data_IF_437523505744
#
_entry.id   IF_437523505744
#
_cell.length_a   1.000
_cell.length_b   1.000
_cell.length_c   1.000
_cell.angle_alpha   90.00
_cell.angle_beta   90.00
_cell.angle_gamma   90.00
#
_symmetry.space_group_name_H-M   'P 1'
#
loop_
_entity.id
_entity.type
_entity.pdbx_description
1 polymer ?
#
# COMPACT_ATOMS: atom_id res chain seq x y z
N UNK A 1 -0.79 -0.02 9.10
CA UNK A 1 -0.71 1.32 8.54
C UNK A 1 -0.63 2.06 9.44
N UNK A 2 -1.94 2.60 10.03
CA UNK A 2 -1.60 3.70 10.64
C UNK A 2 -0.62 3.88 12.16
N UNK A 3 -0.46 2.61 12.67
CA UNK A 3 1.13 2.67 13.83
C UNK A 3 2.42 1.97 13.06
N UNK A 4 2.63 1.98 12.06
CA UNK A 4 3.17 1.75 11.23
C UNK A 4 4.41 3.42 11.24
N UNK A 5 5.21 3.44 12.29
CA UNK A 5 6.14 4.69 12.37
C UNK A 5 6.91 4.92 11.78
N UNK A 6 7.32 3.26 11.15
CA UNK A 6 8.34 3.86 10.41
C UNK A 6 8.14 4.00 9.35
N UNK A 7 7.13 3.42 8.23
CA UNK A 7 6.02 3.65 7.42
C UNK A 7 5.73 5.43 7.31
N UNK A 8 5.57 5.89 8.73
CA UNK A 8 4.90 7.44 8.33
C UNK A 8 5.88 8.35 8.43
N UNK A 9 7.19 8.04 9.47
CA UNK A 9 8.27 8.75 9.20
C UNK A 9 8.84 8.77 7.53
N UNK A 10 9.32 7.84 7.22
CA UNK A 10 9.26 7.86 5.84
C UNK A 10 8.87 9.19 4.85
N UNK A 11 7.13 8.68 4.54
CA UNK A 11 6.92 9.25 3.81
C UNK A 11 6.66 11.19 4.79
N UNK A 12 6.36 11.23 5.81
CA UNK A 12 6.48 12.63 6.18
C UNK A 12 8.11 13.25 6.02
N UNK A 13 9.03 12.84 6.44
CA UNK A 13 10.16 13.13 5.90
C UNK A 13 10.27 13.74 4.68
N UNK A 14 10.17 12.57 3.63
CA UNK A 14 9.74 12.68 1.86
C UNK A 14 8.96 14.11 1.52
N UNK A 15 8.15 14.09 2.30
CA UNK A 15 7.26 15.09 2.00
C UNK A 15 7.14 16.57 2.84
N UNK A 16 8.20 16.76 3.41
CA UNK A 16 8.94 17.80 4.10
C UNK A 16 9.36 18.49 3.60
N UNK A 17 10.99 17.76 2.46
CA UNK A 17 11.45 18.29 1.61
C UNK A 17 10.82 19.00 0.29
N UNK A 18 9.13 18.63 0.01
CA UNK A 18 8.77 19.20 -0.61
C UNK A 18 7.91 20.23 -0.95
N UNK A 19 8.72 21.68 -1.44
CA UNK A 19 7.76 23.04 -1.50
C UNK A 19 7.07 22.42 -2.78
N UNK A 20 5.69 21.92 -3.48
CA UNK A 20 5.12 21.58 -4.97
C UNK A 20 3.99 20.54 -4.80
N UNK A 21 3.05 20.83 -5.58
CA UNK A 21 1.94 20.38 -5.40
C UNK A 21 1.99 18.90 -5.82
N UNK A 22 1.54 18.09 -4.65
CA UNK A 22 1.75 16.31 -4.66
C UNK A 22 0.38 16.00 -5.47
N UNK A 23 0.42 15.18 -6.31
CA UNK A 23 -0.88 14.17 -6.63
C UNK A 23 -0.82 12.75 -5.48
N UNK A 24 -1.38 12.05 -5.06
CA UNK A 24 -1.51 10.72 -4.03
C UNK A 24 -2.37 9.54 -4.11
N UNK A 25 -1.89 9.07 -4.97
CA UNK A 25 -2.75 7.56 -5.41
C UNK A 25 -2.79 6.83 -4.57
N UNK A 26 -4.54 6.36 -3.60
CA UNK A 26 -4.79 5.94 -3.12
C UNK A 26 -4.38 6.37 -1.68
N UNK A 27 -5.19 7.13 -1.05
CA UNK A 27 -5.45 7.60 0.50
C UNK A 27 -6.03 6.40 1.05
N UNK A 28 -5.78 5.46 1.82
CA UNK A 28 -6.44 5.07 2.84
C UNK A 28 -6.10 5.80 4.19
N UNK A 29 -7.23 5.96 4.92
CA UNK A 29 -7.60 6.81 6.05
C UNK A 29 -5.68 6.83 6.78
N UNK A 30 -5.08 5.43 6.68
CA UNK A 30 -3.92 5.37 7.18
C UNK A 30 -2.87 6.39 7.16
N UNK A 31 -2.79 7.40 5.96
CA UNK A 31 -2.12 7.95 5.91
C UNK A 31 -2.75 9.93 6.92
N UNK A 32 -1.68 9.81 7.92
CA UNK A 32 -2.01 11.37 8.66
C UNK A 32 -1.39 12.10 7.75
N UNK A 33 -1.73 12.23 6.97
CA UNK A 33 -1.31 13.45 6.52
C UNK A 33 -1.35 14.71 6.49
N UNK A 34 0.01 15.48 7.36
CA UNK A 34 0.64 16.51 6.85
C UNK A 34 0.81 16.95 5.68
N UNK A 35 0.21 16.55 4.04
CA UNK A 35 0.10 16.51 3.02
C UNK A 35 -0.07 18.53 2.95
N UNK A 36 1.05 18.99 2.83
CA UNK A 36 0.61 20.75 2.77
C UNK A 36 0.13 20.77 1.29
N UNK A 37 -0.12 20.07 0.59
CA UNK A 37 -0.41 20.53 -0.91
C UNK A 37 -0.98 19.54 -1.82
N UNK A 38 -2.16 19.92 -2.88
CA UNK A 38 -3.05 19.99 -3.58
C UNK A 38 -3.32 18.40 -3.62
N UNK A 39 -3.14 17.31 -2.78
CA UNK A 39 -3.29 15.99 -2.87
C UNK A 39 -5.08 15.25 -3.31
N UNK A 40 -5.04 14.83 -4.34
CA UNK A 40 -5.68 14.41 -4.87
C UNK A 40 -6.31 12.87 -5.16
N UNK A 41 -6.63 12.18 -3.50
CA UNK A 41 -6.76 11.15 -3.96
C UNK A 41 -8.02 10.31 -4.25
N UNK A 42 -7.46 9.39 -5.62
CA UNK A 42 -7.96 8.02 -6.09
C UNK A 42 -8.00 6.99 -5.14
N UNK A 43 -9.53 6.95 -4.54
CA UNK A 43 -10.35 5.48 -3.99
C UNK A 43 -10.82 5.11 -5.45
N UNK A 44 -10.70 4.13 -5.72
CA UNK A 44 -11.79 3.03 -6.53
C UNK A 44 -13.38 2.81 -6.08
N UNK A 45 -13.25 2.86 -4.32
CA UNK A 45 -14.26 2.52 -4.03
C UNK A 45 -14.98 3.81 -3.16
N UNK A 46 -15.97 4.00 -3.33
CA UNK A 46 -17.12 5.38 -2.48
C UNK A 46 -16.69 5.30 -0.99
N UNK A 47 -16.87 3.97 -0.52
CA UNK A 47 -16.44 3.98 1.04
C UNK A 47 -15.42 4.28 1.55
N UNK A 48 -14.32 3.99 0.66
CA UNK A 48 -13.09 4.16 1.10
C UNK A 48 -12.85 6.24 0.98
N UNK A 49 -13.18 6.67 -0.55
CA UNK A 49 -13.55 8.34 -0.48
C UNK A 49 -14.20 8.45 0.60
N UNK A 50 -15.40 8.62 1.10
CA UNK A 50 -16.10 9.07 2.02
C UNK A 50 -15.44 8.75 3.66
N UNK A 51 -14.70 8.18 3.82
CA UNK A 51 -13.71 7.86 4.79
C UNK A 51 -12.65 8.83 4.68
N UNK A 52 -12.30 8.77 3.86
CA UNK A 52 -10.93 9.73 3.34
C UNK A 52 -11.03 11.19 3.48
N UNK A 53 -12.83 11.59 3.07
CA UNK A 53 -13.37 12.56 3.46
C UNK A 53 -13.42 13.47 4.44
N UNK A 54 -13.98 12.14 5.81
CA UNK A 54 -14.10 12.56 7.00
C UNK A 54 -13.02 12.77 7.71
N UNK A 55 -11.62 11.97 6.71
CA UNK A 55 -10.74 12.23 7.24
C UNK A 55 -10.00 13.45 7.66
N UNK A 56 -10.44 13.62 6.38
CA UNK A 56 -9.70 15.31 5.85
C UNK A 56 -9.98 16.12 6.57
N UNK A 57 -11.67 16.59 6.79
CA UNK A 57 -12.50 17.17 7.46
C UNK A 57 -12.18 17.24 8.86
N UNK A 58 -11.80 16.25 9.35
CA UNK A 58 -11.30 16.01 11.21
C UNK A 58 -10.14 16.98 11.17
N UNK A 59 -9.22 16.38 10.32
CA UNK A 59 -7.64 16.86 10.02
C UNK A 59 -7.70 18.62 9.90
N UNK A 60 -8.95 19.36 9.55
CA UNK A 60 -8.99 20.84 9.20
C UNK A 60 -8.23 21.97 10.17
N UNK A 61 -8.89 21.15 11.22
CA UNK A 61 -8.51 21.80 12.63
C UNK A 61 -6.98 22.14 12.72
N UNK A 62 -6.33 20.81 12.85
CA UNK A 62 -5.10 20.76 12.94
C UNK A 62 -4.23 20.98 11.99
N UNK A 63 -4.51 21.09 11.08
CA UNK A 63 -3.53 21.81 9.32
C UNK A 63 -4.75 22.99 8.87
N UNK A 64 -4.93 24.02 9.65
CA UNK A 64 -6.25 24.55 8.82
C UNK A 64 -5.62 25.52 7.32
N UNK A 65 -4.35 25.28 7.14
CA UNK A 65 -3.44 25.99 5.31
C UNK A 65 -3.42 25.12 4.48
N UNK A 66 -3.92 24.07 4.78
CA UNK A 66 -4.01 22.63 4.13
C UNK A 66 -4.82 22.70 2.84
N UNK A 67 -4.06 22.72 2.00
CA UNK A 67 -5.46 22.49 0.60
C UNK A 67 -5.40 21.29 0.13
N UNK A 68 -6.39 20.29 0.33
CA UNK A 68 -6.28 19.09 -0.15
C UNK A 68 -8.08 18.73 -0.76
N UNK A 69 -7.90 18.38 -2.11
CA UNK A 69 -9.18 18.13 -3.06
C UNK A 69 -9.25 16.78 -3.13
N UNK A 70 -10.03 15.29 -2.17
CA UNK A 70 -10.61 14.07 -3.02
C UNK A 70 -11.44 14.22 -4.44
N UNK A 71 -10.43 13.51 -4.88
CA UNK A 71 -10.64 12.60 -6.03
C UNK A 71 -11.81 11.21 -5.83
N UNK A 72 -13.07 10.82 -5.87
CA UNK A 72 -13.44 9.96 -5.70
C UNK A 72 -13.44 8.56 -6.92
N UNK A 73 -12.28 8.57 -7.65
CA UNK A 73 -12.31 7.90 -8.90
C UNK A 73 -10.79 6.98 -9.10
N UNK A 74 -10.86 6.01 -10.05
CA UNK A 74 -9.26 5.48 -10.36
C UNK A 74 -8.55 6.19 -10.91
N UNK A 75 -7.18 5.87 -10.31
CA UNK A 75 -6.24 7.33 -10.92
C UNK A 75 -6.28 6.94 -12.23
N UNK A 76 -6.43 6.05 -12.36
CA UNK A 76 -6.64 5.49 -14.47
C UNK A 76 -7.42 5.93 -14.82
N UNK A 77 -8.49 6.64 -14.32
CA UNK A 77 -9.56 7.26 -14.84
C UNK A 77 -9.46 9.05 -14.53
N UNK A 78 -8.67 9.50 -13.90
CA UNK A 78 -8.38 10.65 -13.94
C UNK A 78 -8.15 11.57 -14.65
N UNK A 79 -8.76 12.79 -15.50
CA UNK A 79 -7.88 13.28 -16.31
C UNK A 79 -7.53 14.80 -15.91
N UNK A 80 -6.79 15.42 -16.53
CA UNK A 80 -5.92 17.05 -16.47
C UNK A 80 -7.01 18.01 -15.80
N UNK A 81 -8.15 18.24 -16.67
CA UNK A 81 -9.35 18.92 -16.06
C UNK A 81 -9.57 18.60 -15.04
N UNK A 82 -10.01 17.40 -14.50
CA UNK A 82 -10.37 17.07 -12.98
C UNK A 82 -9.26 17.34 -12.54
N UNK A 83 -7.93 17.04 -12.70
CA UNK A 83 -6.54 17.20 -11.41
C UNK A 83 -6.42 18.86 -11.22
N UNK A 84 -6.86 19.82 -12.68
CA UNK A 84 -6.59 21.16 -12.24
C UNK A 84 -5.01 21.23 -12.88
N UNK A 85 -4.52 20.51 -13.75
CA UNK A 85 -3.09 20.33 -14.27
C UNK A 85 -1.97 19.76 -13.99
N UNK A 86 -0.86 19.52 -14.06
CA UNK A 86 -0.04 18.25 -14.02
C UNK A 86 0.61 18.20 -12.21
N UNK A 87 0.41 17.60 -11.52
CA UNK A 87 1.33 17.58 -10.36
C UNK A 87 2.77 18.00 -10.33
N UNK A 88 3.52 18.30 -9.63
CA UNK A 88 5.08 18.23 -9.45
C UNK A 88 5.50 16.92 -8.87
N UNK A 89 5.06 16.33 -7.93
CA UNK A 89 5.29 15.26 -7.17
C UNK A 89 4.06 14.25 -7.25
N UNK A 90 4.05 12.97 -7.51
CA UNK A 90 3.30 11.65 -6.95
C UNK A 90 3.50 10.77 -6.18
N UNK A 91 2.93 10.75 -5.13
CA UNK A 91 3.03 9.43 -4.25
C UNK A 91 2.04 8.67 -4.22
N UNK A 92 2.75 7.37 -3.73
CA UNK A 92 1.77 6.15 -4.08
C UNK A 92 2.61 5.33 -2.60
N UNK A 93 1.06 4.46 -2.12
CA UNK A 93 1.41 4.08 -0.57
C UNK A 93 0.44 2.35 -1.49
N UNK A 94 0.38 2.34 -2.56
CA UNK A 94 -0.38 0.76 -2.96
C UNK A 94 1.00 -0.12 -3.10
N UNK A 95 1.32 -0.24 -1.82
CA UNK A 95 2.13 -1.56 -1.51
C UNK A 95 1.36 -2.90 -0.74
N UNK A 96 1.62 -4.23 -1.29
CA UNK A 96 1.43 -5.16 -0.48
C UNK A 96 2.30 -5.67 0.43
N UNK A 97 1.80 -7.31 0.68
CA UNK A 97 3.23 -8.01 1.04
C UNK A 97 4.41 -8.21 0.18
N UNK A 98 3.30 -8.57 -0.97
CA UNK A 98 4.33 -8.47 -2.08
C UNK A 98 4.51 -6.94 -2.93
N UNK A 99 5.98 -6.44 -3.23
CA UNK A 99 6.31 -5.36 -3.81
C UNK A 99 5.06 -4.91 -5.00
N UNK A 100 4.62 -5.54 -5.51
CA UNK A 100 4.00 -5.64 -6.76
C UNK A 100 2.48 -6.20 -6.98
N UNK A 101 2.16 -6.56 -5.72
CA UNK A 101 0.91 -7.27 -5.23
C UNK A 101 -0.56 -6.54 -5.90
N UNK A 102 -0.76 -5.16 -5.18
CA UNK A 102 -1.99 -4.71 -5.55
C UNK A 102 -1.62 -3.85 -7.01
N UNK A 103 -0.67 -4.23 -7.85
CA UNK A 103 -0.40 -3.19 -9.07
C UNK A 103 0.03 -1.78 -8.89
N UNK A 104 0.85 -1.35 -7.95
CA UNK A 104 1.76 -0.29 -7.58
C UNK A 104 2.53 0.46 -9.35
N UNK A 105 3.22 -0.37 -9.99
CA UNK A 105 3.63 -0.45 -11.20
C UNK A 105 2.34 0.13 -12.04
N UNK A 106 1.38 -0.55 -12.13
CA UNK A 106 0.19 -0.36 -13.33
C UNK A 106 -0.34 1.37 -12.95
N UNK A 107 -0.73 1.59 -12.08
CA UNK A 107 -1.00 3.30 -11.32
C UNK A 107 0.53 3.96 -11.61
N UNK A 108 1.47 3.67 -11.41
CA UNK A 108 2.55 4.39 -11.48
C UNK A 108 2.74 4.77 -12.98
N UNK A 109 2.63 3.74 -13.96
CA UNK A 109 3.22 3.94 -15.19
C UNK A 109 2.14 5.44 -16.04
N UNK A 110 1.01 4.61 -15.42
CA UNK A 110 -0.56 5.17 -15.57
C UNK A 110 -0.39 6.33 -15.77
N UNK A 111 -0.29 7.28 -14.65
CA UNK A 111 -0.07 8.47 -13.86
C UNK A 111 1.16 8.90 -14.62
N UNK A 112 2.36 8.60 -15.16
CA UNK A 112 3.48 9.18 -15.49
C UNK A 112 3.51 8.94 -17.06
N UNK A 113 3.46 8.21 -17.77
CA UNK A 113 3.37 7.91 -19.49
C UNK A 113 2.13 8.58 -20.00
N UNK A 114 2.73 8.90 -21.14
CA UNK A 114 1.69 9.86 -22.53
C UNK A 114 0.81 8.40 -22.80
N UNK A 115 -0.43 8.29 -22.98
CA UNK A 115 -0.74 7.58 -23.87
C UNK A 115 -1.53 8.13 -24.89
N UNK A 116 -1.39 7.46 -26.39
CA UNK A 116 -1.88 8.45 -27.26
C UNK A 116 -3.09 8.77 -27.52
N UNK A 117 -4.09 7.96 -26.99
CA UNK A 117 -5.82 8.43 -26.52
C UNK A 117 -6.17 8.73 -25.74
N UNK A 118 -5.25 9.21 -24.54
CA UNK A 118 -6.18 9.69 -23.59
C UNK A 118 -4.94 11.71 -23.28
N UNK A 119 -4.00 12.07 -24.12
CA UNK A 119 -3.37 13.06 -24.06
C UNK A 119 -2.19 12.98 -22.94
N UNK A 120 -2.17 14.25 -22.28
CA UNK A 120 -1.10 14.17 -21.36
C UNK A 120 -1.36 13.94 -19.70
N UNK A 121 -0.30 13.10 -19.56
CA UNK A 121 -0.97 12.16 -17.88
C UNK A 121 -0.38 13.16 -16.94
N UNK A 122 -0.67 12.63 -15.78
CA UNK A 122 -0.64 13.40 -14.74
C UNK A 122 0.20 14.19 -13.66
N UNK A 123 1.29 13.22 -14.24
CA UNK A 123 3.14 13.93 -13.78
C UNK A 123 3.43 14.70 -14.30
N UNK A 124 4.21 15.96 -14.07
CA UNK A 124 4.95 16.83 -14.63
C UNK A 124 6.35 16.07 -15.52
N UNK A 125 6.76 16.56 -16.64
CA UNK A 125 8.20 16.11 -17.49
C UNK A 125 8.92 16.41 -16.11
N UNK A 126 9.74 15.52 -16.01
CA UNK A 126 11.15 15.73 -14.36
C UNK A 126 10.50 15.68 -13.27
N UNK A 127 8.86 15.60 -13.04
CA UNK A 127 8.44 15.44 -11.55
C UNK A 127 9.03 14.30 -10.70
N UNK A 128 8.41 14.21 -9.59
CA UNK A 128 9.29 13.60 -8.33
C UNK A 128 8.00 12.39 -8.13
N UNK A 129 7.95 10.92 -8.17
CA UNK A 129 7.79 9.67 -7.57
C UNK A 129 8.42 9.68 -6.20
N UNK A 130 7.40 9.45 -5.17
CA UNK A 130 8.26 8.83 -4.14
C UNK A 130 7.05 7.85 -3.60
N UNK A 131 7.23 6.75 -3.41
CA UNK A 131 8.74 6.55 -3.43
C UNK A 131 9.61 6.15 -4.50
N UNK A 132 10.90 6.47 -5.02
CA UNK A 132 11.59 6.69 -5.79
C UNK A 132 11.95 5.23 -6.77
N UNK A 133 11.97 4.37 -6.02
CA UNK A 133 12.05 3.09 -6.04
C UNK A 133 11.32 1.88 -4.94
N UNK A 134 11.78 0.83 -5.24
CA UNK A 134 12.13 -0.12 -4.64
C UNK A 134 12.47 -1.82 -4.81
N UNK A 135 12.63 -2.67 -3.80
CA UNK A 135 13.56 -4.13 -4.05
C UNK A 135 12.45 -4.99 -3.48
N UNK A 136 12.28 -6.06 -4.10
CA UNK A 136 11.81 -7.51 -3.94
C UNK A 136 13.03 -8.25 -3.45
N UNK A 137 13.05 -8.44 -2.16
CA UNK A 137 13.78 -9.99 -1.84
C UNK A 137 13.20 -11.44 -1.97
N UNK A 138 13.92 -12.25 -1.69
CA UNK A 138 13.69 -13.81 -1.99
C UNK A 138 15.23 -13.48 -1.62
N UNK A 139 14.57 -15.24 -0.20
CA UNK A 139 16.00 -15.80 0.70
C UNK A 139 14.89 -17.04 0.58
N UNK A 140 15.79 -18.58 0.90
CA UNK A 140 15.35 -19.82 1.01
C UNK A 140 15.48 -19.66 2.52
N UNK A 141 14.32 -20.02 3.46
CA UNK A 141 14.41 -20.59 4.63
C UNK A 141 13.97 -22.14 5.19
N UNK A 142 14.68 -22.37 6.19
CA UNK A 142 14.40 -23.62 6.13
C UNK A 142 13.37 -23.54 7.77
N UNK A 143 12.13 -24.72 7.44
CA UNK A 143 10.73 -24.50 8.41
C UNK A 143 10.89 -26.22 8.69
N UNK A 144 10.14 -26.23 10.09
CA UNK A 144 9.91 -27.66 10.65
C UNK A 144 8.91 -28.48 9.13
N UNK A 145 9.19 -29.59 9.09
CA UNK A 145 7.84 -30.37 8.46
C UNK A 145 6.97 -30.39 9.17
N UNK A 146 7.21 -30.15 10.53
CA UNK A 146 5.89 -30.34 11.54
C UNK A 146 4.27 -28.48 10.92
N UNK A 147 4.92 -27.73 10.33
CA UNK A 147 4.17 -26.66 9.36
C UNK A 147 3.33 -27.02 8.22
N UNK A 148 3.83 -28.02 7.99
CA UNK A 148 3.48 -28.41 6.14
C UNK A 148 2.46 -29.70 6.26
N UNK A 149 3.53 -30.67 7.13
CA UNK A 149 3.23 -32.18 6.77
C UNK A 149 2.32 -32.90 7.51
N UNK A 150 1.01 -32.81 7.84
CA UNK A 150 0.49 -33.58 8.94
C UNK A 150 0.81 -34.50 9.60
N UNK A 151 0.58 -35.04 10.69
CA UNK A 151 1.38 -35.98 11.45
C UNK A 151 -0.21 -37.23 11.38
N UNK A 152 0.57 -38.40 11.50
CA UNK A 152 -0.82 -39.50 11.64
C UNK A 152 -1.29 -38.86 12.74
N UNK A 153 -2.86 -39.64 12.95
CA UNK A 153 -3.72 -39.31 13.98
C UNK A 153 -4.57 -40.30 13.81
N UNK A 154 -4.90 -40.87 15.42
CA UNK A 154 -5.65 -41.84 16.04
C UNK A 154 -5.41 -43.17 14.89
N UNK A 155 -4.40 -43.36 14.68
CA UNK A 155 -4.01 -44.84 13.58
C UNK A 155 -4.29 -44.16 12.01
N UNK A 156 -4.66 -43.73 11.48
CA UNK A 156 -4.68 -42.16 10.30
C UNK A 156 -3.65 -42.56 9.72
N UNK A 157 -3.12 -42.99 8.70
CA UNK A 157 -1.95 -41.94 8.09
C UNK A 157 -2.81 -40.75 7.01
N UNK A 158 -1.70 -40.01 7.18
CA UNK A 158 -2.14 -38.65 6.83
C UNK A 158 -0.82 -38.44 5.31
N UNK A 159 -0.23 -39.51 5.55
CA UNK A 159 0.82 -38.80 4.29
C UNK A 159 0.79 -38.16 2.91
N UNK A 160 -0.64 -38.89 2.85
CA UNK A 160 -1.21 -38.73 1.39
C UNK A 160 -1.71 -37.24 0.90
N UNK A 161 -1.91 -36.37 2.18
CA UNK A 161 -2.03 -35.31 1.92
C UNK A 161 -0.83 -34.07 1.43
N UNK A 162 0.20 -34.97 1.66
CA UNK A 162 1.61 -33.96 1.33
C UNK A 162 1.34 -33.93 -0.32
N UNK A 163 0.87 -34.77 -0.86
CA UNK A 163 0.53 -34.79 -2.74
C UNK A 163 -0.15 -33.66 -2.72
N UNK A 164 -0.93 -33.28 -1.73
CA UNK A 164 -1.81 -31.55 -1.87
C UNK A 164 -1.49 -30.56 -1.32
N UNK A 165 0.10 -30.71 -1.35
CA UNK A 165 1.16 -29.32 -0.55
C UNK A 165 0.86 -28.46 -1.98
N UNK A 166 0.14 -26.68 -1.43
CA UNK A 166 0.62 -25.78 -2.15
C UNK A 166 1.96 -25.36 -2.14
N UNK A 167 2.79 -25.48 -3.31
CA UNK A 167 4.34 -25.29 -3.46
C UNK A 167 4.74 -24.08 -4.27
N UNK A 168 2.62 -23.13 -4.66
CA UNK A 168 2.77 -22.45 -5.12
C UNK A 168 2.84 -20.95 -4.53
N UNK A 169 1.98 -20.96 -3.55
CA UNK A 169 1.40 -19.67 -2.64
C UNK A 169 1.43 -20.27 -1.27
N UNK A 170 2.40 -19.84 -0.43
CA UNK A 170 2.18 -20.22 0.80
C UNK A 170 2.31 -18.79 1.84
N UNK A 171 1.28 -18.56 2.82
CA UNK A 171 1.15 -17.15 3.34
C UNK A 171 1.93 -17.91 4.87
N UNK A 172 2.85 -17.65 5.34
CA UNK A 172 2.75 -17.97 7.18
C UNK A 172 2.14 -16.86 7.77
N UNK A 173 1.04 -17.55 8.28
CA UNK A 173 0.40 -16.56 9.43
C UNK A 173 1.05 -17.46 10.78
N UNK A 174 2.06 -16.16 11.47
CA UNK A 174 2.69 -16.38 12.41
C UNK A 174 1.33 -15.58 13.56
N UNK A 175 0.55 -16.67 13.76
CA UNK A 175 0.04 -16.66 15.10
C UNK A 175 0.69 -17.11 16.79
N UNK A 176 1.10 -15.91 16.89
CA UNK A 176 2.10 -15.66 18.49
C UNK A 176 1.08 -16.63 19.80
N UNK A 177 0.34 -17.14 19.50
CA UNK A 177 -0.71 -17.88 20.37
C UNK A 177 -0.30 -19.02 21.18
N UNK A 178 0.41 -19.79 20.61
CA UNK A 178 1.09 -21.10 21.15
C UNK A 178 2.48 -20.55 21.91
N UNK A 179 2.64 -19.69 23.10
CA UNK A 179 3.75 -20.03 23.97
C UNK A 179 3.27 -21.69 24.48
N UNK A 180 3.79 -22.62 23.97
CA UNK A 180 3.57 -23.72 25.18
C UNK A 180 4.26 -23.83 26.14
N UNK A 181 3.44 -23.51 26.88
CA UNK A 181 3.78 -23.72 28.79
C UNK A 181 4.30 -25.34 28.33
N UNK A 182 6.16 -25.10 28.44
CA UNK A 182 6.62 -26.37 29.25
C UNK A 182 6.47 -26.66 30.51
N UNK A 183 5.37 -27.73 30.78
CA UNK A 183 5.45 -27.66 32.29
C UNK A 183 6.54 -28.79 32.17
N UNK A 184 7.11 -28.56 32.66
CA UNK A 184 8.51 -29.96 33.31
C UNK A 184 7.52 -30.29 34.67
N UNK A 185 6.88 -31.90 34.23
CA UNK A 185 7.12 -32.89 35.45
C UNK A 185 7.72 -33.96 35.70
N UNK A 186 8.56 -33.53 36.75
CA UNK A 186 9.52 -34.81 37.17
C UNK A 186 8.39 -35.79 37.66
#
# INVERSE_FOLDING_TARGET
MLNDFGRNSFYQEALQAALARILAIEANPGFKTRLACASRVGAGNLHLAELAAKTIEGNRMLYPNTNISLIAQLSTQVDLGTLGGKADILVTETFGTMLLGEGALTFLSDAREKRDSKGDRLLKEGGQIIPAGGCQYVTLVQMSEAVWSPPPWRGFNLSQLEDLQDTVYWKADSDDSTRGKVVDSF
#
